data_IF_901547996180
#
_entry.id   IF_901547996180
#
_cell.length_a   1.000
_cell.length_b   1.000
_cell.length_c   1.000
_cell.angle_alpha   90.00
_cell.angle_beta   90.00
_cell.angle_gamma   90.00
#
_symmetry.space_group_name_H-M   'P 1'
#
loop_
_entity.id
_entity.type
_entity.pdbx_description
1 polymer ?
#
# COMPACT_ATOMS: atom_id res chain seq x y z
N UNK A 1 28.37 -43.81 52.34
CA UNK A 1 27.67 -44.21 50.79
C UNK A 1 26.32 -44.62 50.64
N UNK A 2 25.95 -42.76 50.06
CA UNK A 2 24.51 -42.84 49.98
C UNK A 2 24.53 -41.65 48.74
N UNK A 3 24.27 -41.87 47.55
CA UNK A 3 23.66 -40.94 46.24
C UNK A 3 23.22 -39.42 46.56
N UNK A 4 23.82 -38.93 45.74
CA UNK A 4 23.49 -37.29 45.55
C UNK A 4 22.89 -38.14 44.06
N UNK A 5 21.56 -37.59 44.54
CA UNK A 5 20.67 -37.92 43.01
C UNK A 5 19.81 -36.32 43.08
N UNK A 6 19.96 -35.78 41.94
CA UNK A 6 19.34 -34.82 41.53
C UNK A 6 18.62 -33.38 41.38
N UNK A 7 19.05 -32.49 41.00
CA UNK A 7 18.84 -31.25 40.67
C UNK A 7 18.73 -30.68 39.36
N UNK A 8 19.20 -31.95 37.90
CA UNK A 8 19.65 -32.08 36.89
C UNK A 8 18.27 -31.62 35.96
N UNK A 9 17.39 -32.73 36.08
CA UNK A 9 16.57 -32.83 35.54
C UNK A 9 15.95 -31.68 35.71
N UNK A 10 15.36 -30.51 36.72
CA UNK A 10 14.23 -29.64 36.73
C UNK A 10 15.04 -28.44 35.38
N UNK A 11 15.93 -28.20 35.65
CA UNK A 11 16.16 -26.89 34.61
C UNK A 11 15.99 -27.61 33.43
N UNK A 12 16.65 -28.65 33.00
CA UNK A 12 16.38 -29.21 31.63
C UNK A 12 15.31 -28.83 31.25
N UNK A 13 14.26 -29.70 31.76
CA UNK A 13 12.79 -29.46 31.10
C UNK A 13 11.69 -27.75 31.52
N UNK A 14 12.57 -27.18 32.06
CA UNK A 14 12.36 -25.35 32.45
C UNK A 14 12.51 -24.77 31.02
N UNK A 15 14.34 -25.58 30.46
CA UNK A 15 14.65 -24.89 29.19
C UNK A 15 14.20 -25.52 28.28
N UNK A 16 13.87 -26.17 28.14
CA UNK A 16 13.12 -26.48 26.57
C UNK A 16 11.85 -25.93 26.78
N UNK A 17 10.64 -25.77 27.45
CA UNK A 17 9.64 -25.46 27.31
C UNK A 17 9.65 -24.00 27.06
N UNK A 18 10.56 -23.16 27.58
CA UNK A 18 11.37 -21.55 27.15
C UNK A 18 11.53 -21.63 25.74
N UNK A 19 12.25 -22.59 25.09
CA UNK A 19 12.88 -22.96 24.12
C UNK A 19 11.54 -22.51 22.71
N UNK A 20 11.07 -23.67 23.10
CA UNK A 20 9.88 -24.00 22.13
C UNK A 20 8.74 -22.88 22.15
N UNK A 21 8.30 -21.90 23.33
CA UNK A 21 7.55 -21.02 23.29
C UNK A 21 8.33 -20.33 22.45
N UNK A 22 9.66 -20.06 22.10
CA UNK A 22 10.50 -19.20 21.44
C UNK A 22 10.62 -19.49 20.01
N UNK A 23 10.40 -20.66 19.65
CA UNK A 23 10.11 -21.12 18.41
C UNK A 23 9.09 -21.05 18.37
N UNK A 24 8.21 -21.17 18.93
CA UNK A 24 6.60 -20.88 18.33
C UNK A 24 6.23 -19.04 18.00
N UNK A 25 6.76 -18.43 18.64
CA UNK A 25 6.84 -16.93 18.17
C UNK A 25 7.37 -16.41 17.34
N UNK A 26 8.48 -17.52 17.13
CA UNK A 26 9.60 -17.17 15.79
C UNK A 26 8.98 -17.63 14.89
N UNK A 27 8.23 -18.82 14.34
CA UNK A 27 7.49 -19.21 13.57
C UNK A 27 6.24 -18.48 13.44
N UNK A 28 5.57 -18.21 14.22
CA UNK A 28 4.24 -16.65 14.06
C UNK A 28 4.93 -15.99 13.47
N UNK A 29 5.97 -15.52 13.71
CA UNK A 29 6.72 -13.64 13.36
C UNK A 29 6.53 -14.26 11.33
N UNK A 30 7.66 -15.56 11.35
CA UNK A 30 7.48 -15.70 9.98
C UNK A 30 6.51 -15.75 9.05
N UNK A 31 5.32 -16.32 9.84
CA UNK A 31 4.38 -16.64 9.11
C UNK A 31 3.52 -15.51 8.74
N UNK A 32 3.61 -14.34 9.94
CA UNK A 32 3.27 -13.18 9.54
C UNK A 32 3.40 -12.15 8.62
N UNK A 33 5.25 -12.46 8.24
CA UNK A 33 5.85 -11.89 7.62
C UNK A 33 5.51 -12.34 6.20
N UNK A 34 5.50 -13.65 6.07
CA UNK A 34 4.92 -14.26 4.74
C UNK A 34 3.92 -13.75 4.45
N UNK A 35 2.64 -13.65 5.61
CA UNK A 35 1.21 -13.49 5.08
C UNK A 35 0.76 -11.81 4.29
N UNK A 36 1.45 -11.53 5.06
CA UNK A 36 1.64 -9.71 4.31
C UNK A 36 2.53 -9.54 3.25
N UNK A 37 3.55 -10.41 2.73
CA UNK A 37 4.32 -10.69 1.49
C UNK A 37 3.40 -11.32 0.59
N UNK A 38 2.72 -12.16 1.07
CA UNK A 38 1.68 -12.78 -0.01
C UNK A 38 0.81 -11.85 -0.08
N UNK A 39 -0.28 -11.12 0.90
CA UNK A 39 -1.08 -10.66 0.92
C UNK A 39 -0.88 -9.14 -0.27
N UNK A 40 0.54 -8.32 0.41
CA UNK A 40 0.94 -7.61 -0.56
C UNK A 40 1.21 -7.43 -2.21
N UNK A 41 1.78 -8.54 -2.65
CA UNK A 41 1.93 -9.25 -3.98
C UNK A 41 0.54 -9.59 -4.61
N UNK A 42 -0.16 -10.31 -3.82
CA UNK A 42 -1.62 -10.37 -4.40
C UNK A 42 -2.69 -9.08 -4.55
N UNK A 43 -2.80 -8.22 -3.89
CA UNK A 43 -3.38 -6.93 -3.58
C UNK A 43 -2.55 -6.23 -4.92
N UNK A 44 -1.37 -5.95 -4.75
CA UNK A 44 -0.79 -4.28 -5.79
C UNK A 44 -1.58 -5.86 -7.27
N UNK A 45 -1.38 -7.04 -7.31
CA UNK A 45 -1.78 -7.72 -8.46
C UNK A 45 -3.05 -7.28 -9.11
N UNK A 46 -3.92 -7.51 -8.47
CA UNK A 46 -5.82 -7.21 -8.32
C UNK A 46 -5.99 -5.80 -8.58
N UNK A 47 -5.26 -4.94 -7.82
CA UNK A 47 -5.72 -3.54 -7.93
C UNK A 47 -4.90 -3.05 -8.83
N UNK A 48 -3.90 -3.53 -9.79
CA UNK A 48 -3.22 -3.34 -10.75
C UNK A 48 -4.23 -3.45 -11.95
N UNK A 49 -4.93 -4.38 -11.52
CA UNK A 49 -5.33 -5.21 -13.04
C UNK A 49 -6.96 -4.41 -13.27
N UNK A 50 -7.66 -4.53 -11.57
CA UNK A 50 -8.84 -3.42 -11.56
C UNK A 50 -8.49 -2.46 -12.06
N UNK A 51 -7.33 -1.25 -11.60
CA UNK A 51 -7.16 0.19 -12.35
C UNK A 51 -7.16 -0.02 -13.68
N UNK A 52 -6.52 -1.21 -14.53
CA UNK A 52 -5.96 -1.36 -16.26
C UNK A 52 -7.41 -1.71 -16.55
N UNK A 53 -7.90 -2.85 -16.08
CA UNK A 53 -9.47 -2.52 -16.85
C UNK A 53 -10.42 -1.37 -16.74
N UNK A 54 -10.28 -0.87 -15.84
CA UNK A 54 -11.36 0.62 -15.74
C UNK A 54 -10.66 1.66 -16.44
N UNK A 55 -9.21 1.89 -16.61
CA UNK A 55 -8.72 2.70 -17.83
C UNK A 55 -9.54 2.23 -18.99
N UNK A 56 -9.04 0.70 -19.38
CA UNK A 56 -9.60 0.53 -20.71
C UNK A 56 -10.37 0.62 -21.47
N UNK A 57 -11.90 0.63 -20.50
CA UNK A 57 -13.04 0.59 -20.20
C UNK A 57 -13.47 2.37 -20.51
N UNK A 58 -12.58 2.96 -19.81
CA UNK A 58 -13.02 4.93 -19.54
C UNK A 58 -12.43 4.69 -21.06
N UNK A 59 -11.30 4.96 -21.58
CA UNK A 59 -10.57 5.31 -22.82
C UNK A 59 -11.42 4.61 -23.77
N UNK A 60 -12.29 2.97 -24.01
CA UNK A 60 -13.30 2.99 -24.63
C UNK A 60 -13.93 3.77 -25.02
N UNK A 61 -14.89 3.93 -23.80
CA UNK A 61 -16.14 4.98 -24.14
C UNK A 61 -15.50 6.28 -24.40
N UNK A 62 -14.39 7.01 -24.04
CA UNK A 62 -14.05 8.17 -24.69
C UNK A 62 -13.83 7.76 -26.11
N UNK A 63 -13.00 6.61 -26.66
CA UNK A 63 -12.99 6.87 -27.94
C UNK A 63 -14.18 6.77 -28.84
N UNK A 64 -15.40 6.03 -28.01
CA UNK A 64 -16.64 5.80 -28.94
C UNK A 64 -17.57 7.47 -28.90
N UNK A 65 -16.93 7.84 -28.05
CA UNK A 65 -17.97 9.07 -27.38
C UNK A 65 -17.27 9.96 -28.13
N UNK A 66 -15.87 10.46 -29.18
CA UNK A 66 -15.38 11.04 -29.79
C UNK A 66 -16.02 10.67 -31.14
N UNK A 67 -15.62 9.44 -31.64
CA UNK A 67 -15.75 8.69 -32.71
C UNK A 67 -17.21 9.12 -33.40
N UNK A 68 -18.35 9.08 -32.65
CA UNK A 68 -19.21 9.01 -32.82
C UNK A 68 -19.88 10.82 -32.73
N UNK A 69 -19.12 11.78 -32.45
CA UNK A 69 -19.17 13.27 -32.77
C UNK A 69 -18.13 13.40 -33.87
N UNK A 70 -17.01 12.79 -34.70
CA UNK A 70 -16.33 13.15 -35.48
C UNK A 70 -17.43 12.69 -36.68
N UNK A 71 -18.42 11.16 -36.69
CA UNK A 71 -19.00 10.68 -37.56
C UNK A 71 -20.16 11.74 -37.85
N UNK A 72 -20.63 12.58 -36.64
CA UNK A 72 -22.06 13.02 -36.66
C UNK A 72 -21.57 14.58 -37.61
N UNK A 73 -20.29 15.04 -37.15
CA UNK A 73 -19.92 16.57 -37.60
C UNK A 73 -19.82 15.91 -39.15
N UNK A 74 -19.46 14.82 -39.63
CA UNK A 74 -19.23 14.98 -41.03
C UNK A 74 -20.07 14.25 -41.98
N UNK A 75 -21.64 14.30 -41.60
CA UNK A 75 -22.41 14.50 -42.06
C UNK A 75 -23.34 15.90 -42.72
N UNK A 76 -22.97 17.30 -41.78
CA UNK A 76 -23.06 18.23 -41.57
C UNK A 76 -22.91 19.09 -42.84
N UNK A 77 -21.33 18.69 -43.29
CA UNK A 77 -21.26 19.63 -44.43
C UNK A 77 -22.09 19.16 -46.05
N UNK A 78 -22.57 17.74 -45.99
CA UNK A 78 -22.90 17.23 -46.87
C UNK A 78 -24.29 17.37 -46.89
N UNK A 79 -25.24 18.27 -45.81
CA UNK A 79 -26.43 18.31 -45.67
C UNK A 79 -26.62 19.95 -46.02
N UNK A 80 -25.43 20.71 -45.14
CA UNK A 80 -25.45 22.25 -46.03
C UNK A 80 -25.29 22.45 -47.27
N UNK A 81 -24.24 21.49 -48.01
CA UNK A 81 -23.79 21.83 -49.52
C UNK A 81 -24.96 21.48 -50.52
N UNK A 82 -26.19 21.12 -50.04
CA UNK A 82 -27.19 20.85 -50.71
C UNK A 82 -28.43 21.94 -50.28
N UNK A 83 -28.01 22.94 -49.47
CA UNK A 83 -29.33 23.80 -48.79
C UNK A 83 -29.08 24.83 -50.31
N UNK A 84 -30.44 24.80 -50.62
CA UNK A 84 -31.03 26.02 -51.57
C UNK A 84 -31.00 26.81 -51.35
N UNK A 85 -30.88 27.91 -49.72
CA UNK A 85 -30.65 29.41 -49.34
C UNK A 85 -28.96 29.33 -49.76
N UNK A 86 -28.46 28.61 -49.11
CA UNK A 86 -26.91 28.43 -49.20
C UNK A 86 -26.58 28.97 -50.70
N UNK A 87 -26.75 27.80 -51.74
CA UNK A 87 -26.66 27.47 -53.02
C UNK A 87 -27.43 29.02 -53.90
N UNK A 88 -28.17 29.96 -53.68
CA UNK A 88 -29.09 30.66 -53.81
C UNK A 88 -28.34 31.84 -53.87
N UNK A 89 -27.75 32.01 -52.35
CA UNK A 89 -26.87 33.34 -52.08
C UNK A 89 -25.52 33.37 -52.37
N UNK A 90 -24.99 31.91 -52.89
CA UNK A 90 -23.26 31.76 -53.49
C UNK A 90 -23.90 32.31 -54.74
N UNK A 91 -24.90 31.61 -55.92
CA UNK A 91 -24.61 32.30 -57.30
C UNK A 91 -25.63 33.33 -56.92
N UNK A 92 -26.13 34.71 -56.18
CA UNK A 92 -26.39 35.52 -55.99
C UNK A 92 -25.63 36.70 -55.77
N UNK A 93 -24.40 35.92 -54.74
CA UNK A 93 -23.48 36.88 -54.57
C UNK A 93 -24.63 37.90 -52.75
N UNK A 94 -25.46 37.48 -52.77
CA UNK A 94 -26.44 38.16 -51.73
C UNK A 94 -26.24 37.07 -50.45
N UNK A 95 -24.91 37.44 -49.50
CA UNK A 95 -24.61 36.63 -48.72
C UNK A 95 -26.01 37.17 -47.02
N UNK A 96 -26.72 38.46 -47.26
CA UNK A 96 -26.98 38.62 -46.03
C UNK A 96 -27.97 38.07 -44.96
N UNK A 97 -28.46 37.30 -45.56
CA UNK A 97 -29.38 35.95 -44.91
C UNK A 97 -28.50 34.79 -44.54
N UNK A 98 -26.88 34.37 -45.35
CA UNK A 98 -26.83 33.21 -44.66
C UNK A 98 -26.20 33.29 -43.73
N UNK A 99 -25.56 34.25 -43.14
CA UNK A 99 -24.73 33.96 -41.69
C UNK A 99 -25.87 33.46 -40.62
N UNK A 100 -27.10 34.36 -40.84
CA UNK A 100 -28.03 34.14 -39.64
C UNK A 100 -28.53 32.57 -40.00
N UNK A 101 -29.17 31.87 -41.47
CA UNK A 101 -29.23 30.84 -41.62
C UNK A 101 -28.16 29.60 -40.82
N UNK A 102 -26.33 29.57 -41.15
CA UNK A 102 -25.79 28.51 -40.58
C UNK A 102 -25.90 29.06 -38.98
N UNK A 103 -26.32 30.44 -38.10
CA UNK A 103 -26.52 30.14 -36.92
C UNK A 103 -27.42 29.31 -35.94
N UNK A 104 -28.11 29.09 -36.92
CA UNK A 104 -29.75 28.18 -36.74
C UNK A 104 -29.38 26.81 -36.67
N UNK A 105 -28.22 26.44 -38.06
CA UNK A 105 -27.61 25.12 -38.21
C UNK A 105 -26.78 24.85 -36.90
N UNK A 106 -26.02 25.61 -36.18
CA UNK A 106 -25.11 25.84 -34.96
C UNK A 106 -25.71 25.06 -33.67
N UNK A 107 -26.94 25.74 -33.79
CA UNK A 107 -27.31 25.57 -32.03
C UNK A 107 -28.55 24.27 -32.58
N UNK A 108 -28.55 23.32 -33.37
CA UNK A 108 -29.34 22.33 -33.84
C UNK A 108 -28.43 21.25 -33.77
N UNK A 109 -27.10 21.36 -34.26
CA UNK A 109 -26.07 20.63 -34.77
C UNK A 109 -24.78 20.19 -33.46
N UNK A 110 -24.62 21.38 -32.80
CA UNK A 110 -23.74 21.66 -31.51
C UNK A 110 -22.35 21.46 -32.32
N UNK A 111 -21.85 22.50 -33.35
CA UNK A 111 -20.63 22.28 -34.30
C UNK A 111 -19.99 23.33 -33.66
N UNK A 112 -18.84 23.68 -33.64
CA UNK A 112 -18.44 24.96 -33.14
C UNK A 112 -18.73 26.29 -33.75
N UNK A 113 -18.34 25.56 -35.38
CA UNK A 113 -18.38 26.75 -36.25
C UNK A 113 -18.91 26.31 -37.54
N UNK A 114 -19.60 27.01 -37.99
CA UNK A 114 -20.10 26.95 -39.87
C UNK A 114 -19.75 27.92 -40.18
N UNK A 115 -18.58 28.15 -41.61
CA UNK A 115 -18.35 28.88 -42.36
C UNK A 115 -18.74 28.60 -43.61
N UNK A 116 -18.96 29.40 -44.62
CA UNK A 116 -19.49 28.92 -46.13
C UNK A 116 -18.41 30.24 -46.74
N UNK A 117 -17.75 29.79 -47.86
CA UNK A 117 -16.36 30.34 -48.60
C UNK A 117 -17.17 30.53 -50.24
N UNK A 118 -16.57 31.46 -50.96
CA UNK A 118 -17.05 31.55 -52.24
C UNK A 118 -15.87 30.79 -52.83
N UNK A 119 -16.24 30.55 -54.30
CA UNK A 119 -14.94 30.04 -55.51
C UNK A 119 -13.32 30.58 -55.58
N UNK A 120 -14.07 31.50 -54.98
CA UNK A 120 -12.13 32.10 -54.54
C UNK A 120 -11.56 32.35 -53.21
N UNK A 121 -11.93 31.06 -52.25
CA UNK A 121 -11.66 31.22 -51.03
C UNK A 121 -11.73 31.79 -50.43
N UNK A 122 -12.66 32.91 -50.04
CA UNK A 122 -12.84 34.01 -49.15
C UNK A 122 -13.96 33.63 -48.16
N UNK A 123 -14.31 34.15 -47.08
CA UNK A 123 -15.39 33.69 -45.96
C UNK A 123 -16.50 34.90 -46.14
N UNK A 124 -17.79 34.35 -47.16
CA UNK A 124 -19.00 34.88 -47.16
C UNK A 124 -19.81 35.16 -46.28
N UNK A 125 -19.77 33.94 -45.56
CA UNK A 125 -20.94 33.94 -44.33
C UNK A 125 -20.12 33.10 -43.07
N UNK A 126 -20.26 32.92 -41.81
CA UNK A 126 -19.55 32.38 -40.91
C UNK A 126 -20.46 32.70 -39.46
N UNK A 127 -20.94 31.91 -38.91
CA UNK A 127 -21.39 32.09 -37.12
C UNK A 127 -20.40 32.72 -36.49
N UNK A 128 -19.03 32.98 -36.84
CA UNK A 128 -17.96 33.62 -36.25
C UNK A 128 -17.99 34.53 -37.37
N UNK A 129 -18.41 35.70 -36.74
CA UNK A 129 -18.31 37.15 -37.67
C UNK A 129 -16.90 37.43 -37.51
N UNK A 130 -15.77 37.29 -36.72
CA UNK A 130 -14.55 37.68 -37.29
C UNK A 130 -13.86 37.23 -38.22
N UNK A 131 -14.47 36.15 -38.60
CA UNK A 131 -13.71 35.28 -39.59
C UNK A 131 -14.28 35.93 -41.16
N UNK A 132 -15.55 36.87 -41.00
CA UNK A 132 -15.80 37.65 -42.39
C UNK A 132 -15.13 37.94 -43.44
N UNK A 133 -14.65 38.02 -44.27
CA UNK A 133 -13.94 38.63 -45.35
C UNK A 133 -12.34 37.66 -45.21
N UNK A 134 -12.30 36.94 -44.57
CA UNK A 134 -10.81 36.18 -44.35
C UNK A 134 -10.51 35.29 -45.73
N UNK A 135 -9.45 35.15 -46.42
CA UNK A 135 -8.88 34.44 -47.38
C UNK A 135 -8.35 32.91 -46.87
N UNK A 136 -9.02 31.94 -47.72
CA UNK A 136 -8.43 30.51 -47.22
C UNK A 136 -8.24 30.03 -48.49
N UNK A 137 -7.91 30.46 -49.55
CA UNK A 137 -7.62 30.06 -50.86
C UNK A 137 -6.74 29.13 -50.62
N UNK A 138 -5.18 28.93 -50.29
CA UNK A 138 -4.46 28.08 -49.57
C UNK A 138 -4.44 27.38 -48.79
N UNK A 139 -5.30 27.33 -47.99
CA UNK A 139 -5.61 26.32 -46.84
C UNK A 139 -5.91 25.03 -47.25
N UNK A 140 -5.64 24.11 -46.65
CA UNK A 140 -5.34 22.09 -46.72
C UNK A 140 -6.83 21.67 -47.20
N UNK A 141 -8.12 22.40 -46.14
CA UNK A 141 -9.31 22.05 -45.94
C UNK A 141 -10.16 22.54 -46.97
N UNK A 142 -9.87 24.16 -47.60
CA UNK A 142 -10.28 24.52 -48.88
C UNK A 142 -9.77 23.58 -50.19
N UNK A 143 -8.55 24.01 -50.64
CA UNK A 143 -8.04 23.01 -51.71
C UNK A 143 -8.62 21.46 -51.98
N UNK A 144 -8.59 21.01 -50.90
CA UNK A 144 -8.83 19.18 -50.85
C UNK A 144 -10.28 19.46 -51.03
N UNK A 145 -11.26 20.67 -50.39
CA UNK A 145 -12.77 20.05 -50.91
C UNK A 145 -13.18 20.27 -52.15
N UNK A 146 -12.43 21.70 -52.90
CA UNK A 146 -12.47 21.50 -54.20
C UNK A 146 -12.09 20.65 -54.96
N UNK A 147 -11.14 19.63 -55.19
CA UNK A 147 -10.75 18.71 -55.62
C UNK A 147 -11.64 17.42 -55.70
N UNK A 148 -12.47 17.22 -54.78
CA UNK A 148 -13.43 15.78 -54.32
C UNK A 148 -14.49 16.17 -54.14
N UNK A 149 -15.47 15.18 -55.01
CA UNK A 149 -17.06 15.65 -54.15
C UNK A 149 -17.04 14.38 -52.90
N UNK A 150 -16.24 14.52 -52.10
CA UNK A 150 -16.71 14.27 -50.76
C UNK A 150 -16.52 15.00 -49.73
N UNK A 151 -16.93 14.47 -48.24
CA UNK A 151 -16.22 15.48 -47.22
C UNK A 151 -15.60 14.93 -46.67
N UNK A 152 -14.08 15.93 -47.27
CA UNK A 152 -13.24 15.88 -46.26
C UNK A 152 -12.99 15.90 -44.98
N UNK A 153 -12.54 15.75 -44.50
CA UNK A 153 -10.98 15.88 -42.98
C UNK A 153 -10.27 16.55 -42.59
N UNK A 154 -9.42 17.88 -42.31
CA UNK A 154 -8.54 18.36 -42.05
C UNK A 154 -8.51 18.76 -40.70
N UNK A 155 -7.41 18.52 -40.58
CA UNK A 155 -6.74 19.07 -38.79
C UNK A 155 -6.08 20.31 -39.29
N UNK A 156 -6.32 21.41 -39.16
CA UNK A 156 -5.65 22.97 -39.18
C UNK A 156 -5.38 23.33 -37.97
N UNK A 157 -4.00 23.77 -37.98
CA UNK A 157 -3.37 24.43 -36.94
C UNK A 157 -3.54 25.97 -36.91
N UNK A 158 -4.02 26.55 -36.89
CA UNK A 158 -3.83 28.01 -36.48
C UNK A 158 -3.07 28.82 -36.23
N UNK A 159 -2.66 29.87 -36.44
CA UNK A 159 -1.68 30.81 -36.13
C UNK A 159 -1.49 31.23 -34.66
N UNK A 160 -2.07 30.76 -33.81
CA UNK A 160 -1.79 30.48 -32.35
C UNK A 160 -1.20 29.45 -31.70
N UNK A 161 -1.49 28.26 -32.90
CA UNK A 161 -1.02 27.19 -32.84
C UNK A 161 -1.77 26.02 -31.99
N UNK A 162 -3.76 26.57 -31.96
CA UNK A 162 -4.61 25.67 -32.04
C UNK A 162 -5.21 24.73 -32.82
N UNK A 163 -5.18 23.57 -32.56
CA UNK A 163 -5.34 22.47 -33.28
C UNK A 163 -7.34 22.67 -33.37
N UNK A 164 -7.75 22.71 -34.67
CA UNK A 164 -9.10 22.94 -35.24
C UNK A 164 -9.57 21.80 -36.27
N UNK A 165 -10.76 21.46 -36.25
CA UNK A 165 -10.83 19.73 -36.71
C UNK A 165 -11.93 20.14 -37.88
N UNK A 166 -11.70 20.23 -38.80
CA UNK A 166 -12.70 20.91 -40.03
C UNK A 166 -13.00 19.81 -41.19
N UNK A 167 -14.38 19.73 -40.89
CA UNK A 167 -15.33 19.11 -42.14
C UNK A 167 -15.24 19.86 -43.23
N UNK A 168 -14.90 19.74 -44.25
CA UNK A 168 -15.30 20.12 -45.36
C UNK A 168 -15.30 20.24 -46.87
N UNK A 169 -16.38 20.33 -47.33
CA UNK A 169 -17.07 20.13 -48.64
C UNK A 169 -17.66 20.99 -49.64
N UNK A 170 -17.05 21.25 -51.18
CA UNK A 170 -17.52 21.50 -51.97
C UNK A 170 -18.96 21.72 -52.18
N UNK A 171 -19.41 22.94 -52.50
CA UNK A 171 -20.89 23.35 -53.46
C UNK A 171 -20.61 23.80 -54.73
N UNK A 172 -21.76 22.78 -55.17
CA UNK A 172 -22.44 22.51 -56.48
C UNK A 172 -23.64 23.26 -57.10
N UNK A 173 -23.47 24.34 -58.02
CA UNK A 173 -24.83 24.59 -58.76
C UNK A 173 -24.69 23.75 -60.04
N UNK A 174 -25.37 22.89 -61.23
CA UNK A 174 -25.16 22.92 -62.50
C UNK A 174 -23.89 22.50 -62.44
N UNK A 175 -23.18 21.51 -62.09
CA UNK A 175 -22.00 20.78 -62.05
C UNK A 175 -20.89 21.75 -62.19
N UNK A 176 -21.00 22.88 -61.53
CA UNK A 176 -20.09 24.08 -61.26
C UNK A 176 -19.73 24.34 -60.02
N UNK A 177 -18.64 23.96 -59.49
CA UNK A 177 -18.22 23.78 -57.96
C UNK A 177 -18.56 25.89 -57.88
N UNK A 178 -19.18 26.33 -57.12
CA UNK A 178 -19.51 27.24 -56.61
C UNK A 178 -18.66 28.24 -55.27
N UNK A 179 -18.33 27.37 -54.16
CA UNK A 179 -17.47 27.86 -53.09
C UNK A 179 -17.66 26.45 -52.02
N UNK A 180 -17.18 26.28 -51.08
CA UNK A 180 -16.94 25.63 -49.99
C UNK A 180 -17.75 26.04 -48.57
N UNK A 181 -18.79 24.83 -47.68
CA UNK A 181 -18.87 24.77 -47.02
C UNK A 181 -17.87 24.23 -45.97
N UNK A 182 -17.79 24.63 -44.97
CA UNK A 182 -17.01 23.89 -43.70
C UNK A 182 -17.54 23.97 -42.45
N UNK A 183 -17.64 22.84 -41.62
CA UNK A 183 -17.87 23.22 -39.99
C UNK A 183 -16.60 22.59 -39.04
N UNK A 184 -16.37 22.99 -38.30
CA UNK A 184 -14.88 22.84 -37.46
C UNK A 184 -16.50 22.07 -35.97
N UNK A 185 -15.61 20.94 -36.23
CA UNK A 185 -15.78 20.24 -34.53
C UNK A 185 -15.27 20.50 -33.79
N UNK A 186 -16.11 21.15 -32.67
CA UNK A 186 -15.76 21.33 -31.49
C UNK A 186 -15.19 19.80 -30.59
N UNK A 187 -13.63 19.44 -30.52
CA UNK A 187 -13.24 18.63 -29.50
C UNK A 187 -12.68 18.96 -28.80
N UNK A 188 -12.42 20.16 -28.29
CA UNK A 188 -11.53 20.72 -27.32
C UNK A 188 -12.53 20.61 -25.56
N UNK A 189 -13.94 20.39 -25.75
CA UNK A 189 -15.02 19.96 -25.52
C UNK A 189 -14.76 18.99 -24.57
N UNK A 190 -14.07 17.92 -25.19
CA UNK A 190 -13.85 16.64 -24.16
C UNK A 190 -12.43 16.62 -23.56
N UNK A 191 -11.43 17.68 -24.09
CA UNK A 191 -10.51 17.60 -23.18
C UNK A 191 -10.58 18.04 -21.70
N UNK A 192 -11.70 19.11 -21.64
CA UNK A 192 -11.99 18.96 -20.28
C UNK A 192 -12.93 18.20 -19.34
N UNK A 193 -13.91 17.51 -20.51
CA UNK A 193 -14.28 16.21 -20.36
C UNK A 193 -13.85 15.27 -19.39
N UNK A 194 -12.69 14.82 -20.15
CA UNK A 194 -11.65 14.15 -19.66
C UNK A 194 -10.53 14.31 -18.72
N UNK A 195 -10.48 15.92 -18.24
CA UNK A 195 -9.82 16.60 -17.50
C UNK A 195 -10.23 16.48 -15.78
N UNK A 196 -11.48 16.17 -15.67
CA UNK A 196 -11.96 16.07 -14.50
C UNK A 196 -11.74 14.54 -14.10
N UNK A 197 -11.45 13.79 -14.24
CA UNK A 197 -11.61 12.49 -14.13
C UNK A 197 -9.67 11.71 -13.56
N UNK A 198 -8.75 12.43 -13.14
CA UNK A 198 -7.75 12.14 -12.67
C UNK A 198 -6.84 11.69 -13.94
N UNK A 199 -7.24 11.23 -14.74
CA UNK A 199 -5.74 10.90 -15.35
C UNK A 199 -5.85 11.38 -17.13
N UNK A 200 -4.49 11.68 -17.03
CA UNK A 200 -3.97 12.63 -18.36
C UNK A 200 -4.30 11.76 -19.60
N UNK A 201 -5.01 12.21 -20.55
CA UNK A 201 -5.73 11.20 -21.56
C UNK A 201 -5.18 12.52 -22.84
N UNK A 202 -4.14 11.60 -24.16
CA UNK A 202 -3.89 12.14 -25.24
C UNK A 202 -4.58 11.26 -26.84
N UNK A 203 -5.04 12.09 -27.54
CA UNK A 203 -4.98 11.66 -28.61
C UNK A 203 -3.69 12.01 -29.73
N UNK A 204 -3.71 11.22 -30.59
CA UNK A 204 -2.28 11.51 -31.45
C UNK A 204 -2.95 10.93 -32.71
N UNK A 205 -2.39 11.53 -33.83
CA UNK A 205 -3.06 11.67 -35.14
C UNK A 205 -1.66 10.50 -35.51
N UNK A 206 -2.17 10.01 -36.70
CA UNK A 206 -0.93 9.19 -37.93
C UNK A 206 0.51 9.08 -37.37
N UNK A 207 0.74 10.09 -37.53
CA UNK A 207 2.08 10.52 -37.14
C UNK A 207 2.81 10.73 -36.01
N UNK A 208 2.06 10.53 -34.86
CA UNK A 208 2.30 10.33 -32.81
C UNK A 208 2.52 11.79 -32.75
N UNK A 209 1.94 12.76 -33.45
CA UNK A 209 1.86 14.09 -32.82
C UNK A 209 0.60 14.22 -31.89
N UNK A 210 0.46 14.54 -30.86
CA UNK A 210 -0.75 15.05 -29.43
C UNK A 210 -1.52 15.82 -30.44
N UNK A 211 -2.58 15.58 -31.02
CA UNK A 211 -4.12 16.34 -31.56
C UNK A 211 -4.57 17.06 -30.08
N UNK A 212 -4.86 16.44 -29.27
CA UNK A 212 -5.76 16.40 -28.55
C UNK A 212 -5.45 16.21 -26.94
N UNK A 213 -5.44 16.75 -25.77
CA UNK A 213 -4.80 16.44 -24.86
C UNK A 213 -5.47 16.92 -23.22
N UNK A 214 -5.40 16.19 -22.46
CA UNK A 214 -6.30 17.15 -21.32
C UNK A 214 -5.34 18.03 -20.48
N UNK A 215 -3.92 17.98 -20.62
CA UNK A 215 -3.16 18.61 -20.51
C UNK A 215 -2.39 19.76 -21.75
N UNK A 216 -2.74 20.68 -21.94
CA UNK A 216 -2.59 21.58 -23.30
C UNK A 216 -1.35 21.83 -23.31
N UNK A 217 -0.12 22.02 -22.87
CA UNK A 217 0.97 21.91 -23.18
C UNK A 217 1.67 21.24 -23.91
N UNK A 218 0.86 20.11 -24.11
CA UNK A 218 1.21 18.93 -25.09
C UNK A 218 0.86 19.05 -26.51
N UNK A 219 -0.07 19.48 -26.67
CA UNK A 219 -0.27 19.64 -28.06
C UNK A 219 0.53 19.80 -28.91
N UNK A 220 0.89 19.09 -30.11
CA UNK A 220 2.05 19.72 -30.89
C UNK A 220 3.30 18.72 -31.02
N UNK A 221 3.01 18.09 -29.76
CA UNK A 221 4.42 17.69 -28.92
C UNK A 221 4.43 15.96 -29.56
N UNK A 222 5.38 15.08 -29.45
CA UNK A 222 5.09 13.78 -29.36
C UNK A 222 4.98 13.31 -28.10
N UNK A 223 4.26 11.86 -27.72
CA UNK A 223 3.99 11.73 -26.39
C UNK A 223 5.27 11.45 -25.77
N UNK A 224 7.08 11.15 -26.63
CA UNK A 224 7.99 11.14 -25.45
C UNK A 224 8.28 12.73 -24.93
N UNK A 225 8.05 13.31 -25.79
CA UNK A 225 8.67 14.94 -25.57
C UNK A 225 7.19 15.64 -24.28
N UNK A 226 6.17 14.98 -24.58
CA UNK A 226 5.25 15.56 -23.55
C UNK A 226 5.61 14.88 -22.50
N UNK A 227 5.62 13.78 -22.11
CA UNK A 227 6.35 13.17 -21.25
C UNK A 227 7.60 13.67 -20.20
N UNK A 228 8.44 14.08 -21.39
CA UNK A 228 9.64 14.88 -21.12
C UNK A 228 9.60 16.24 -20.25
N UNK A 229 8.73 16.96 -20.69
CA UNK A 229 8.44 18.33 -20.35
C UNK A 229 7.64 18.35 -18.88
N UNK A 230 7.13 17.58 -18.22
CA UNK A 230 6.49 17.39 -17.30
C UNK A 230 7.73 17.92 -15.78
N UNK A 231 7.07 18.96 -15.64
CA UNK A 231 7.90 19.84 -14.39
C UNK A 231 8.36 18.73 -13.32
N UNK A 232 9.71 18.83 -12.64
CA UNK A 232 10.33 18.28 -11.74
C UNK A 232 9.44 18.08 -10.59
N UNK A 233 9.06 16.71 -10.11
CA UNK A 233 8.64 16.93 -8.66
C UNK A 233 9.43 17.77 -7.73
N UNK A 234 8.76 18.16 -6.65
CA UNK A 234 9.81 19.00 -5.83
C UNK A 234 10.74 17.84 -4.54
N UNK A 235 11.38 18.45 -3.60
CA UNK A 235 12.60 17.44 -3.43
C UNK A 235 12.02 16.81 -2.61
N UNK A 236 10.79 17.24 -2.17
CA UNK A 236 10.46 16.51 -0.50
C UNK A 236 9.55 15.38 -1.27
N UNK A 237 8.36 15.65 -2.40
CA UNK A 237 7.77 14.88 -2.95
C UNK A 237 8.96 13.45 -3.41
N UNK A 238 10.07 13.97 -4.06
CA UNK A 238 10.83 13.10 -4.37
C UNK A 238 11.13 12.01 -3.50
N UNK A 239 11.85 12.74 -2.06
CA UNK A 239 12.58 11.77 -0.82
C UNK A 239 10.92 11.25 -0.40
N UNK A 240 9.96 11.23 -0.35
CA UNK A 240 8.89 10.41 0.46
C UNK A 240 8.27 9.52 -1.12
N UNK A 241 8.69 9.78 -2.19
CA UNK A 241 9.03 8.90 -3.07
C UNK A 241 9.87 7.42 -3.19
N UNK A 242 11.04 8.26 -2.87
CA UNK A 242 12.08 6.99 -2.39
C UNK A 242 11.94 6.00 -1.34
N UNK A 243 11.29 6.69 -0.41
CA UNK A 243 11.01 5.94 0.64
C UNK A 243 10.20 4.54 0.79
N UNK A 244 8.79 5.32 -0.20
CA UNK A 244 7.87 4.20 -0.67
C UNK A 244 7.82 3.27 -1.52
N UNK A 245 9.26 3.35 -2.11
CA UNK A 245 10.02 2.28 -3.34
C UNK A 245 9.83 1.05 -3.02
N UNK A 246 9.23 0.07 -1.70
CA UNK A 246 9.09 -1.83 -1.20
C UNK A 246 8.56 -1.75 -1.99
N UNK A 247 7.30 -1.47 -2.71
CA UNK A 247 7.12 -2.58 -4.14
C UNK A 247 7.30 -2.95 -4.92
N UNK A 248 7.54 -3.66 -5.39
CA UNK A 248 7.71 -3.75 -7.08
C UNK A 248 7.19 -3.47 -8.10
N UNK A 249 7.34 -2.25 -8.65
CA UNK A 249 5.94 -2.23 -9.96
C UNK A 249 6.68 -2.34 -11.06
N UNK A 250 6.07 -2.96 -11.75
CA UNK A 250 6.15 -3.24 -13.53
C UNK A 250 6.64 -2.13 -14.18
N UNK A 251 8.10 -3.47 -14.83
CA UNK A 251 8.96 -2.23 -15.34
C UNK A 251 8.81 -1.04 -16.49
N UNK A 252 7.65 -1.55 -17.34
CA UNK A 252 6.97 -0.14 -18.16
C UNK A 252 5.96 0.95 -17.12
N UNK A 253 5.92 0.79 -15.88
CA UNK A 253 5.34 2.04 -15.30
C UNK A 253 5.94 2.75 -15.03
N UNK A 254 7.41 3.16 -15.08
CA UNK A 254 8.34 4.15 -14.86
C UNK A 254 8.60 5.10 -15.88
N UNK A 255 7.86 6.06 -15.78
CA UNK A 255 8.11 7.23 -16.70
C UNK A 255 8.39 8.26 -15.34
N UNK A 256 9.84 8.34 -15.16
CA UNK A 256 10.20 9.50 -14.54
C UNK A 256 10.08 9.64 -13.03
N UNK A 257 10.23 8.41 -12.46
CA UNK A 257 10.12 8.04 -10.69
C UNK A 257 9.10 8.55 -10.15
N UNK A 258 7.68 8.57 -11.15
CA UNK A 258 6.04 7.90 -10.96
C UNK A 258 5.96 6.90 -11.62
N UNK A 259 5.52 5.61 -10.94
CA UNK A 259 5.00 4.84 -11.59
C UNK A 259 3.49 4.95 -11.90
N UNK A 260 3.74 5.14 -13.72
CA UNK A 260 2.89 5.21 -14.56
C UNK A 260 2.33 4.43 -15.23
N UNK A 261 0.77 3.64 -15.37
CA UNK A 261 0.04 3.26 -16.34
C UNK A 261 -0.39 3.62 -16.94
N UNK A 262 0.35 2.96 -18.39
CA UNK A 262 -0.23 3.65 -19.67
C UNK A 262 -1.32 2.50 -20.12
N UNK A 263 -2.36 3.18 -20.83
CA UNK A 263 -3.34 2.41 -21.29
C UNK A 263 -3.58 2.88 -22.73
N UNK A 264 -3.87 1.96 -23.89
CA UNK A 264 -4.12 2.29 -25.05
C UNK A 264 -5.23 2.29 -25.79
N UNK A 265 -5.99 2.94 -26.31
CA UNK A 265 -7.19 2.52 -27.04
C UNK A 265 -6.81 3.34 -28.72
N UNK A 266 -7.26 2.24 -29.75
CA UNK A 266 -7.47 2.89 -31.13
C UNK A 266 -8.84 3.57 -31.19
N UNK A 267 -8.49 4.99 -31.71
CA UNK A 267 -9.78 5.41 -32.29
C UNK A 267 -9.88 5.00 -33.60
N UNK A 268 -10.99 4.26 -33.79
CA UNK A 268 -11.04 4.07 -35.51
C UNK A 268 -11.21 4.81 -36.54
N UNK A 269 -10.91 6.08 -36.63
CA UNK A 269 -10.83 7.39 -37.37
C UNK A 269 -9.19 7.65 -37.72
N UNK A 270 -8.90 7.38 -38.85
CA UNK A 270 -7.85 7.82 -39.56
C UNK A 270 -6.50 7.33 -38.70
N UNK A 271 -6.31 6.17 -38.39
CA UNK A 271 -5.30 6.00 -38.03
C UNK A 271 -4.61 6.60 -36.47
N UNK A 272 -5.95 7.33 -35.84
CA UNK A 272 -5.57 7.72 -34.01
C UNK A 272 -5.75 6.81 -33.31
N UNK A 273 -5.18 7.34 -32.16
CA UNK A 273 -4.73 6.86 -31.11
C UNK A 273 -5.28 7.18 -29.27
N UNK A 274 -5.57 6.72 -29.00
CA UNK A 274 -5.76 7.42 -27.57
C UNK A 274 -4.97 6.85 -26.76
N UNK A 275 -4.49 7.45 -25.81
CA UNK A 275 -3.67 6.92 -24.53
C UNK A 275 -4.09 7.30 -23.37
N UNK A 276 -4.29 6.70 -22.29
CA UNK A 276 -4.50 7.50 -20.70
C UNK A 276 -3.26 7.12 -19.93
N UNK A 277 -2.57 7.69 -18.83
CA UNK A 277 -1.87 8.09 -18.14
C UNK A 277 -2.49 8.42 -16.75
N UNK A 278 -1.89 7.02 -16.04
CA UNK A 278 -2.54 6.80 -14.49
C UNK A 278 -1.42 6.46 -13.54
N UNK A 279 -1.35 6.81 -12.44
CA UNK A 279 -0.38 6.94 -11.31
C UNK A 279 -0.86 5.70 -10.58
N UNK A 280 0.27 4.66 -10.02
CA UNK A 280 0.31 3.81 -9.14
C UNK A 280 -0.03 4.20 -7.78
N UNK A 281 -0.26 5.48 -7.40
CA UNK A 281 -0.30 6.13 -6.12
C UNK A 281 -1.47 5.91 -5.35
N UNK A 282 -2.83 5.62 -6.35
CA UNK A 282 -3.92 5.38 -5.30
C UNK A 282 -4.15 3.53 -5.88
N UNK A 283 -3.36 3.18 -6.59
CA UNK A 283 -3.26 1.43 -5.89
C UNK A 283 -2.37 1.07 -4.62
N UNK A 284 -1.64 1.88 -4.40
CA UNK A 284 -0.40 1.60 -3.47
C UNK A 284 -1.29 2.34 -1.93
N UNK A 285 -2.05 3.05 -1.90
CA UNK A 285 -2.64 4.05 -0.73
C UNK A 285 -3.67 2.73 -0.45
N UNK A 286 -4.06 2.35 -1.32
CA UNK A 286 -5.39 0.91 -0.95
C UNK A 286 -4.44 0.01 -0.50
N UNK A 287 -3.24 -0.52 -1.50
CA UNK A 287 -3.00 -1.83 -0.56
C UNK A 287 -2.04 -1.24 0.82
N UNK A 288 -1.62 -0.44 0.84
CA UNK A 288 -1.22 0.19 2.01
C UNK A 288 -1.98 0.10 3.46
N UNK A 289 -3.56 0.74 2.93
CA UNK A 289 -4.64 0.69 3.97
C UNK A 289 -4.57 -0.63 4.24
N UNK A 290 -5.06 -1.74 3.56
CA UNK A 290 -5.01 -2.92 3.78
C UNK A 290 -4.12 -3.93 4.56
N UNK A 291 -2.94 -3.55 4.24
CA UNK A 291 -1.48 -3.99 4.97
C UNK A 291 -1.29 -3.53 6.45
N UNK A 292 -1.80 -1.94 6.52
CA UNK A 292 -2.28 -1.31 8.28
C UNK A 292 -2.93 -2.16 8.99
N UNK A 293 -4.34 -2.43 8.04
CA UNK A 293 -4.88 -2.84 8.59
C UNK A 293 -4.79 -4.57 9.38
N UNK A 294 -3.85 -5.33 8.49
CA UNK A 294 -3.25 -6.83 8.93
C UNK A 294 -2.32 -6.61 9.67
N UNK A 295 -1.21 -5.95 9.51
CA UNK A 295 -0.49 -5.62 10.59
C UNK A 295 -1.13 -5.02 11.96
N UNK A 296 -2.13 -4.42 12.38
CA UNK A 296 -2.62 -3.94 13.43
C UNK A 296 -3.58 -5.29 14.19
N UNK A 297 -4.16 -6.04 13.22
CA UNK A 297 -4.36 -7.29 13.09
C UNK A 297 -3.37 -8.18 13.89
N UNK A 298 -2.37 -8.23 13.16
CA UNK A 298 -0.96 -9.19 13.84
C UNK A 298 -0.61 -9.23 15.28
N UNK A 299 -0.42 -7.58 15.42
CA UNK A 299 -0.28 -6.75 16.46
C UNK A 299 -1.23 -6.92 17.74
N UNK A 300 -2.15 -6.95 17.87
CA UNK A 300 -3.18 -7.38 18.28
C UNK A 300 -3.33 -8.66 19.04
N UNK A 301 -2.90 -9.96 17.94
CA UNK A 301 -3.25 -11.04 18.18
C UNK A 301 -1.69 -11.52 19.39
N UNK A 302 -0.57 -10.94 18.64
CA UNK A 302 0.89 -11.16 19.52
C UNK A 302 0.56 -10.80 20.79
N UNK A 303 0.22 -9.52 21.05
CA UNK A 303 -0.07 -8.81 21.96
C UNK A 303 -0.97 -9.60 23.25
N UNK A 304 -1.99 -10.41 22.81
CA UNK A 304 -2.97 -11.27 23.39
C UNK A 304 -2.34 -12.60 23.22
N UNK A 305 -1.61 -13.12 22.57
CA UNK A 305 -0.64 -13.94 23.25
C UNK A 305 0.44 -14.11 23.91
N UNK A 306 0.88 -13.25 23.94
CA UNK A 306 1.98 -12.53 25.03
C UNK A 306 1.11 -12.63 26.51
N UNK A 307 0.02 -11.71 26.17
CA UNK A 307 -0.85 -12.16 27.56
C UNK A 307 -1.31 -13.29 28.00
N UNK A 308 -1.57 -13.74 27.08
CA UNK A 308 -2.02 -15.24 27.87
C UNK A 308 -0.81 -16.04 28.35
N UNK A 309 0.11 -16.54 27.67
CA UNK A 309 1.17 -16.36 28.09
C UNK A 309 1.83 -16.45 29.76
N UNK A 310 1.49 -15.11 29.35
CA UNK A 310 2.48 -14.65 30.50
C UNK A 310 1.29 -14.00 31.99
N UNK A 311 0.23 -14.67 32.08
CA UNK A 311 -0.83 -15.06 32.62
C UNK A 311 -0.79 -16.50 32.97
N UNK A 312 -0.58 -17.50 32.21
CA UNK A 312 -0.48 -19.00 32.38
C UNK A 312 1.06 -19.37 33.22
N UNK A 313 2.16 -18.10 32.61
CA UNK A 313 3.56 -18.55 33.32
C UNK A 313 3.07 -18.06 35.09
N UNK A 314 2.46 -17.28 35.17
CA UNK A 314 2.15 -16.42 36.94
C UNK A 314 1.46 -17.28 37.52
N UNK A 315 0.23 -17.76 36.94
CA UNK A 315 -0.79 -19.18 37.19
C UNK A 315 0.23 -20.42 37.92
N UNK A 316 1.19 -20.55 37.04
CA UNK A 316 1.84 -22.11 37.42
C UNK A 316 3.65 -21.50 38.44
N UNK A 317 3.71 -20.30 38.37
CA UNK A 317 4.68 -19.60 39.79
C UNK A 317 3.74 -19.88 40.78
N UNK A 318 3.05 -19.47 40.98
CA UNK A 318 2.00 -19.28 42.12
C UNK A 318 1.64 -20.97 42.94
N UNK A 319 1.46 -21.75 41.65
CA UNK A 319 1.40 -23.21 41.96
C UNK A 319 2.38 -23.77 42.45
N UNK A 320 3.16 -23.61 42.23
CA UNK A 320 4.78 -23.97 42.22
C UNK A 320 5.37 -23.48 43.86
N UNK A 321 5.38 -22.38 44.28
CA UNK A 321 5.34 -21.41 45.03
C UNK A 321 4.13 -22.00 46.51
N UNK A 322 3.32 -22.53 46.14
CA UNK A 322 2.33 -23.19 47.50
C UNK A 322 2.83 -24.53 47.42
N UNK A 323 3.06 -25.37 46.12
CA UNK A 323 3.49 -26.71 46.42
C UNK A 323 5.03 -26.97 47.07
N UNK A 324 5.78 -25.55 47.12
CA UNK A 324 7.27 -25.67 47.71
C UNK A 324 6.89 -25.21 49.33
N UNK A 325 6.35 -24.23 49.46
CA UNK A 325 5.54 -24.18 50.84
C UNK A 325 4.76 -25.27 51.03
N UNK A 326 3.95 -26.23 51.29
CA UNK A 326 3.59 -27.39 51.51
C UNK A 326 4.67 -28.27 51.82
N UNK A 327 4.96 -28.96 51.24
CA UNK A 327 6.73 -29.42 51.29
C UNK A 327 7.67 -29.24 52.21
N UNK A 328 7.72 -28.06 52.15
CA UNK A 328 8.06 -27.43 53.54
C UNK A 328 7.35 -27.22 54.70
N UNK A 329 6.24 -26.84 55.34
CA UNK A 329 5.78 -27.89 55.95
C UNK A 329 5.78 -28.99 56.72
N UNK A 330 5.99 -29.98 56.00
CA UNK A 330 5.71 -31.27 55.40
C UNK A 330 7.06 -31.62 56.22
N UNK A 331 8.42 -31.28 55.51
CA UNK A 331 9.67 -31.58 56.32
C UNK A 331 9.60 -31.36 57.25
N UNK A 332 9.11 -29.98 57.82
CA UNK A 332 9.31 -29.39 58.97
C UNK A 332 8.07 -30.23 60.27
N UNK A 333 7.62 -30.95 59.78
CA UNK A 333 6.25 -31.72 60.71
C UNK A 333 7.00 -32.91 60.69
N UNK A 334 7.69 -33.75 59.79
CA UNK A 334 8.71 -34.80 59.99
C UNK A 334 9.81 -34.66 60.50
N UNK A 335 10.63 -33.69 60.55
CA UNK A 335 12.00 -33.37 61.13
C UNK A 335 11.68 -33.17 62.77
N UNK A 336 10.29 -32.30 63.27
CA UNK A 336 9.31 -32.82 64.79
C UNK A 336 9.21 -34.13 65.04
N UNK A 337 8.61 -34.88 64.00
CA UNK A 337 8.19 -36.27 64.91
C UNK A 337 9.52 -36.87 64.69
N UNK A 338 10.65 -36.79 63.79
CA UNK A 338 11.92 -37.87 63.67
C UNK A 338 13.13 -37.27 65.19
N UNK A 339 12.67 -35.93 65.43
CA UNK A 339 13.34 -35.50 66.70
C UNK A 339 12.63 -36.04 68.40
N UNK A 340 11.10 -35.74 67.86
CA UNK A 340 10.18 -36.33 69.38
C UNK A 340 10.41 -38.15 69.38
N UNK A 341 10.73 -38.78 68.18
CA UNK A 341 10.61 -40.39 68.25
C UNK A 341 12.30 -40.86 68.74
N UNK A 342 13.60 -39.60 68.82
CA UNK A 342 14.42 -39.73 69.01
C UNK A 342 14.81 -39.20 70.35
N UNK A 343 14.04 -38.46 70.85
CA UNK A 343 13.78 -38.08 72.28
C UNK A 343 13.23 -39.50 73.03
N UNK A 344 11.99 -39.66 72.72
CA UNK A 344 11.23 -40.76 72.91
C UNK A 344 12.45 -41.74 73.04
N UNK A 345 13.04 -42.53 72.21
CA UNK A 345 13.95 -43.23 71.83
C UNK A 345 14.95 -43.23 72.94
N UNK A 346 15.53 -42.04 73.25
CA UNK A 346 17.41 -41.86 73.44
C UNK A 346 16.67 -41.99 75.43
N UNK A 347 14.93 -41.35 75.50
CA UNK A 347 14.67 -41.51 76.97
C UNK A 347 14.28 -42.73 77.35
N UNK A 348 14.09 -43.76 76.34
CA UNK A 348 13.74 -45.05 76.34
C UNK A 348 15.17 -46.18 76.51
N UNK A 349 16.00 -45.35 76.08
CA UNK A 349 17.66 -45.93 76.28
C UNK A 349 18.17 -45.07 77.50
N UNK A 350 18.03 -44.11 77.74
CA UNK A 350 18.19 -43.70 79.21
C UNK A 350 17.83 -44.43 80.24
N UNK A 351 16.49 -44.62 80.24
CA UNK A 351 15.61 -45.28 80.90
C UNK A 351 16.28 -47.31 81.29
N UNK A 352 16.67 -47.34 79.97
CA UNK A 352 16.81 -48.56 80.22
C UNK A 352 18.50 -48.50 80.88
N UNK A 353 19.69 -47.96 80.41
CA UNK A 353 20.92 -47.73 81.04
C UNK A 353 20.69 -47.07 82.56
N UNK A 354 19.69 -46.64 82.29
CA UNK A 354 19.54 -45.98 83.95
C UNK A 354 18.85 -47.21 84.87
N UNK A 355 18.48 -48.29 84.65
CA UNK A 355 17.80 -49.30 84.75
C UNK A 355 19.41 -50.32 84.76
N UNK A 356 20.05 -49.89 83.93
CA UNK A 356 21.37 -51.10 83.81
C UNK A 356 22.26 -50.76 84.56
N UNK A 357 22.71 -48.90 84.36
CA UNK A 357 23.76 -48.01 84.97
C UNK A 357 23.61 -47.75 86.10
N UNK A 358 22.11 -47.88 87.09
CA UNK A 358 22.43 -47.42 88.71
C UNK A 358 23.37 -47.85 89.66
N UNK A 359 24.17 -48.27 89.40
CA UNK A 359 25.71 -48.60 89.55
C UNK A 359 27.14 -48.25 88.70
N UNK A 360 27.17 -47.85 87.87
CA UNK A 360 28.06 -47.36 87.07
C UNK A 360 27.93 -45.59 86.26
N UNK A 361 27.41 -44.86 86.54
CA UNK A 361 27.28 -43.97 85.86
C UNK A 361 27.09 -42.45 86.74
N UNK A 362 27.97 -42.62 87.69
CA UNK A 362 28.37 -41.40 88.51
C UNK A 362 29.80 -40.66 87.64
N UNK A 363 30.04 -41.10 86.62
CA UNK A 363 31.43 -40.55 86.12
C UNK A 363 31.76 -40.17 84.93
N UNK A 364 30.66 -40.66 83.93
CA UNK A 364 30.35 -39.87 82.72
C UNK A 364 29.41 -38.68 82.18
N UNK A 365 28.57 -38.14 83.06
CA UNK A 365 27.54 -36.95 82.72
C UNK A 365 27.81 -35.83 81.83
N UNK A 366 29.49 -35.43 82.33
CA UNK A 366 29.51 -34.01 82.09
C UNK A 366 30.30 -33.69 80.92
N UNK A 367 30.53 -34.37 79.80
CA UNK A 367 31.44 -33.75 78.66
C UNK A 367 30.15 -33.99 77.40
N UNK A 368 28.67 -34.85 77.39
CA UNK A 368 28.44 -34.34 76.25
C UNK A 368 27.55 -32.92 76.09
N UNK A 369 27.44 -31.89 76.35
CA UNK A 369 26.45 -30.77 76.62
C UNK A 369 27.21 -29.80 75.86
N UNK A 370 28.84 -29.63 75.76
CA UNK A 370 29.55 -28.96 75.02
C UNK A 370 29.51 -28.81 73.11
N UNK A 371 29.60 -29.99 73.27
CA UNK A 371 30.17 -30.24 72.06
C UNK A 371 28.62 -30.14 70.75
N UNK A 372 27.09 -30.21 71.15
CA UNK A 372 26.12 -29.85 70.42
C UNK A 372 25.68 -28.37 70.38
N UNK A 373 25.98 -28.03 71.25
CA UNK A 373 25.83 -26.55 71.12
C UNK A 373 27.27 -25.80 70.17
N UNK A 374 28.03 -26.51 69.88
CA UNK A 374 28.87 -25.59 68.72
C UNK A 374 28.66 -25.80 67.36
N UNK A 375 28.10 -27.32 67.04
CA UNK A 375 27.96 -28.08 65.76
C UNK A 375 26.26 -26.96 65.02
N UNK A 376 25.60 -26.63 66.08
CA UNK A 376 24.17 -25.98 65.57
C UNK A 376 24.39 -24.91 65.16
N UNK A 377 25.06 -23.90 65.72
CA UNK A 377 25.50 -22.45 65.42
C UNK A 377 26.24 -22.15 63.78
N UNK A 378 26.99 -22.98 62.75
CA UNK A 378 27.38 -22.83 62.05
C UNK A 378 26.00 -23.13 60.62
N UNK A 379 25.94 -24.02 61.54
CA UNK A 379 24.08 -25.18 60.25
C UNK A 379 22.83 -23.95 60.39
N UNK A 380 22.51 -22.95 61.32
CA UNK A 380 21.51 -22.45 61.64
C UNK A 380 22.16 -20.87 60.67
N UNK A 381 23.28 -20.28 60.50
CA UNK A 381 24.00 -19.41 59.40
C UNK A 381 24.01 -19.64 57.82
N UNK A 382 24.11 -21.43 57.70
CA UNK A 382 24.42 -21.77 56.56
C UNK A 382 22.99 -21.81 55.85
N UNK A 383 22.06 -22.20 56.66
CA UNK A 383 20.73 -22.23 56.15
C UNK A 383 19.54 -20.94 55.99
N UNK A 384 20.34 -19.96 56.62
CA UNK A 384 20.22 -18.28 56.76
C UNK A 384 20.07 -18.09 55.47
N UNK A 385 21.70 -18.21 55.06
CA UNK A 385 22.57 -17.50 53.66
C UNK A 385 21.44 -18.41 52.31
N UNK A 386 21.72 -19.76 52.65
CA UNK A 386 20.84 -20.42 51.32
C UNK A 386 19.64 -19.93 51.13
N UNK A 387 18.48 -19.29 51.98
CA UNK A 387 17.54 -19.03 52.15
C UNK A 387 17.22 -18.00 51.44
N UNK A 388 18.44 -16.85 51.32
CA UNK A 388 18.64 -15.35 51.16
C UNK A 388 19.19 -15.56 49.53
N UNK A 389 20.16 -16.46 49.33
CA UNK A 389 20.64 -16.63 47.76
C UNK A 389 19.29 -17.12 47.02
N UNK A 390 18.38 -17.92 47.44
CA UNK A 390 17.23 -18.31 46.81
C UNK A 390 16.16 -17.01 46.40
N UNK A 391 15.85 -16.43 47.41
CA UNK A 391 15.24 -15.17 47.17
C UNK A 391 15.93 -13.97 46.35
N UNK A 392 17.27 -14.08 45.85
CA UNK A 392 18.03 -12.79 45.18
C UNK A 392 17.95 -13.44 43.77
N UNK A 393 18.08 -14.80 43.83
CA UNK A 393 17.62 -15.43 42.61
C UNK A 393 16.43 -15.21 41.46
N UNK A 394 15.16 -15.76 42.41
CA UNK A 394 13.94 -14.91 42.45
C UNK A 394 13.71 -13.77 41.58
N UNK A 395 14.24 -13.01 42.03
CA UNK A 395 14.59 -11.21 41.88
C UNK A 395 15.43 -11.02 40.75
N UNK A 396 15.86 -12.17 40.25
CA UNK A 396 16.87 -11.37 38.89
C UNK A 396 18.39 -10.80 39.28
N UNK A 397 18.39 -10.85 40.57
CA UNK A 397 19.93 -10.69 41.32
C UNK A 397 21.01 -11.58 41.19
N UNK A 398 21.92 -12.86 40.28
CA UNK A 398 22.14 -13.45 40.33
C UNK A 398 24.00 -13.32 41.04
N UNK A 399 24.22 -11.76 40.84
CA UNK A 399 26.04 -11.40 41.40
C UNK A 399 25.54 -11.04 42.75
N UNK A 400 23.98 -10.63 43.84
CA UNK A 400 24.31 -10.50 44.80
C UNK A 400 23.90 -11.97 45.51
N UNK A 401 23.10 -13.30 44.70
CA UNK A 401 23.17 -14.49 45.22
C UNK A 401 24.47 -15.22 45.30
N UNK A 402 25.42 -14.70 44.61
CA UNK A 402 26.65 -15.04 44.61
C UNK A 402 27.59 -15.03 45.59
N UNK A 403 27.54 -13.83 46.43
CA UNK A 403 27.97 -13.70 47.09
C UNK A 403 27.21 -14.09 48.93
N UNK A 404 26.04 -14.85 48.64
CA UNK A 404 25.40 -15.65 49.76
C UNK A 404 25.91 -16.91 49.76
N UNK A 405 26.48 -17.47 48.52
CA UNK A 405 26.53 -19.15 48.04
C UNK A 405 28.56 -18.80 48.58
N UNK A 406 29.34 -17.74 48.28
CA UNK A 406 30.41 -17.70 49.30
C UNK A 406 30.40 -17.89 50.66
N UNK A 407 29.31 -17.21 51.17
CA UNK A 407 29.34 -17.03 52.88
C UNK A 407 29.27 -18.41 53.23
N UNK A 408 28.51 -19.46 52.55
CA UNK A 408 27.87 -20.67 53.29
C UNK A 408 29.42 -21.22 52.41
N UNK A 409 30.37 -21.25 51.66
CA UNK A 409 31.50 -21.57 50.69
C UNK A 409 32.49 -21.77 52.52
N UNK A 410 32.98 -20.39 52.80
CA UNK A 410 33.59 -20.26 54.15
C UNK A 410 33.15 -20.31 55.69
N UNK A 411 31.71 -20.79 55.42
CA UNK A 411 31.27 -21.46 56.51
C UNK A 411 31.47 -22.78 57.08
N UNK A 412 31.35 -23.67 55.55
CA UNK A 412 31.67 -25.24 55.09
C UNK A 412 33.76 -25.23 55.53
N UNK A 413 34.61 -24.30 55.26
CA UNK A 413 35.80 -24.21 55.14
C UNK A 413 36.37 -24.20 56.95
N UNK A 414 35.41 -23.21 57.57
CA UNK A 414 35.58 -23.79 59.17
C UNK A 414 34.98 -24.00 60.17
N UNK A 415 34.11 -25.05 59.12
CA UNK A 415 33.62 -26.26 59.70
C UNK A 415 34.31 -27.51 59.76
N UNK A 416 35.36 -27.91 58.50
CA UNK A 416 36.24 -28.81 58.45
C UNK A 416 37.79 -28.61 58.63
#
# INVERSE_FOLDING_TARGET
MEKDHQPVQETALTGQIKWRIRLALAFLTVLAIASIWVTNRVLINRFTETSRNQAELRLALYSGTLLSELRQTAIVPQLLARDPALIGALNSSNFSQSTQRLISFVDEIGAETLTLLDAEGRVVASTDRTRLGSQHQDTAFFTQAMGVDATMFTVYKDEVGAYNFIYSRRIESQGVTIGVIFVEADLQKYEDAWAGISDAVIVTDNTGVIILSTEPLWRGLSEGEALARQPPSGAIQRAIQTTSNWTAVPADAYLRGEGMMRVESRVAFRGWRMAGFRTYAGVRERVNGFLALEVMGFAVFLAFCFYYLSRQSVDRMQRFQQESADLRQLNLRLQREIAERERVQKTLEVAEQTIAQSSKLAALGQMSAAVSHELNQPLAAMKTYLAGARLLLGRNRPDEALVSFHRIDDLLERMG
#
